data_IF_425008155475
#
_entry.id   IF_425008155475
#
_cell.length_a   1.000
_cell.length_b   1.000
_cell.length_c   1.000
_cell.angle_alpha   90.00
_cell.angle_beta   90.00
_cell.angle_gamma   90.00
#
_symmetry.space_group_name_H-M   'P 1'
#
loop_
_entity.id
_entity.type
_entity.pdbx_description
1 polymer ?
#
# COMPACT_ATOMS: atom_id res chain seq x y z
N UNK A 1 -12.44 -11.09 28.38
CA UNK A 1 -13.18 -9.76 27.44
C UNK A 1 -13.48 -9.94 26.39
N UNK A 2 -14.29 -9.21 25.67
CA UNK A 2 -14.94 -10.18 24.68
C UNK A 2 -13.98 -9.70 22.98
N UNK A 3 -14.06 -10.41 22.21
CA UNK A 3 -13.85 -10.16 20.83
C UNK A 3 -14.15 -8.97 20.14
N UNK A 4 -15.42 -8.27 20.55
CA UNK A 4 -15.84 -7.62 20.16
C UNK A 4 -15.21 -5.99 19.81
N UNK A 5 -15.07 -5.59 21.00
CA UNK A 5 -14.06 -4.22 21.07
C UNK A 5 -12.86 -4.47 20.57
N UNK A 6 -12.53 -5.29 19.60
CA UNK A 6 -11.75 -5.40 18.39
C UNK A 6 -11.99 -5.67 17.33
N UNK A 7 -13.01 -5.03 16.63
CA UNK A 7 -13.78 -5.29 15.77
C UNK A 7 -13.94 -3.58 15.16
N UNK A 8 -14.09 -2.38 16.23
CA UNK A 8 -14.74 -1.20 16.12
C UNK A 8 -13.63 -0.11 15.28
N UNK A 9 -12.40 -0.69 14.94
CA UNK A 9 -11.84 -0.26 13.91
C UNK A 9 -11.79 -0.37 12.56
N UNK A 10 -12.13 -1.99 11.98
CA UNK A 10 -11.95 -2.50 10.71
C UNK A 10 -12.38 -1.73 9.83
N UNK A 11 -13.94 -0.66 9.45
CA UNK A 11 -14.38 0.02 8.85
C UNK A 11 -13.57 0.53 8.19
N UNK A 12 -13.59 0.99 6.55
CA UNK A 12 -12.94 1.68 5.68
C UNK A 12 -13.75 2.81 6.04
N UNK A 13 -12.54 3.52 6.61
CA UNK A 13 -13.17 5.26 6.52
C UNK A 13 -12.05 6.22 5.72
N UNK A 14 -12.47 6.38 4.88
CA UNK A 14 -12.02 7.37 3.38
C UNK A 14 -11.84 8.97 4.43
N UNK A 15 -10.45 9.18 4.12
CA UNK A 15 -9.91 10.01 4.71
C UNK A 15 -9.04 11.09 3.44
N UNK A 16 -9.00 12.66 3.36
CA UNK A 16 -7.98 13.32 2.86
C UNK A 16 -6.49 12.82 2.84
N UNK A 17 -5.63 12.57 1.45
CA UNK A 17 -4.33 12.40 1.64
C UNK A 17 -3.17 12.50 2.24
N UNK A 18 -2.40 12.04 2.59
CA UNK A 18 -1.51 12.63 3.71
C UNK A 18 -0.08 12.78 2.47
N UNK A 19 0.67 13.60 3.14
CA UNK A 19 2.25 14.20 2.46
C UNK A 19 2.17 14.98 1.09
N UNK A 20 1.12 15.23 0.81
CA UNK A 20 0.83 16.26 -0.26
C UNK A 20 1.82 15.92 -1.37
N UNK A 21 1.81 14.59 -1.94
CA UNK A 21 2.64 14.17 -3.17
C UNK A 21 1.88 14.33 -4.27
N UNK A 22 1.88 14.78 -5.49
CA UNK A 22 0.30 14.63 -6.26
C UNK A 22 0.72 13.44 -7.06
N UNK A 23 1.96 13.37 -7.74
CA UNK A 23 2.11 11.92 -8.69
C UNK A 23 1.52 11.06 -8.05
N UNK A 24 2.10 11.07 -5.93
CA UNK A 24 1.75 9.49 -5.93
C UNK A 24 -0.10 9.44 -5.73
N UNK A 25 -0.64 10.62 -5.29
CA UNK A 25 -1.93 10.65 -4.64
C UNK A 25 -2.50 10.02 -6.39
N UNK A 26 -2.36 10.80 -7.70
CA UNK A 26 -2.83 11.00 -8.84
C UNK A 26 -2.89 9.13 -9.10
N UNK A 27 -1.60 8.19 -8.86
CA UNK A 27 -1.39 7.09 -9.02
C UNK A 27 -2.36 6.16 -8.21
N UNK A 28 -2.61 6.34 -7.13
CA UNK A 28 -3.62 5.89 -5.87
C UNK A 28 -5.14 6.47 -6.10
N UNK A 29 -5.10 7.00 -6.94
CA UNK A 29 -7.04 7.65 -7.09
C UNK A 29 -7.28 6.75 -8.72
N UNK A 30 -6.29 6.15 -9.40
CA UNK A 30 -6.49 5.41 -10.44
C UNK A 30 -6.15 4.20 -10.44
N UNK A 31 -5.33 3.61 -9.51
CA UNK A 31 -4.77 2.34 -9.44
C UNK A 31 -4.49 1.93 -7.89
N UNK A 32 -5.44 0.69 -7.93
CA UNK A 32 -6.19 0.24 -8.70
C UNK A 32 -7.64 1.03 -9.10
N UNK A 33 -8.96 0.90 -9.27
CA UNK A 33 -9.78 1.12 -9.39
C UNK A 33 -9.86 1.66 -7.86
N UNK A 34 -9.72 2.80 -7.54
CA UNK A 34 -10.03 3.22 -5.93
C UNK A 34 -11.55 3.90 -5.64
N UNK A 35 -11.98 3.33 -4.41
CA UNK A 35 -13.80 3.25 -4.25
C UNK A 35 -13.59 4.95 -3.86
N UNK A 36 -12.57 5.38 -3.79
CA UNK A 36 -12.97 6.71 -3.12
C UNK A 36 -11.51 7.81 -4.08
N UNK A 37 -11.49 8.06 -4.98
CA UNK A 37 -10.62 8.93 -5.47
C UNK A 37 -10.34 10.64 -4.63
N UNK A 38 -9.10 10.51 -4.38
CA UNK A 38 -9.21 11.82 -3.42
C UNK A 38 -8.66 11.71 -2.05
N UNK A 39 -8.44 10.28 -1.63
CA UNK A 39 -8.90 9.99 -0.23
C UNK A 39 -7.71 8.87 -0.19
N UNK A 40 -7.09 8.78 1.35
CA UNK A 40 -6.61 7.61 1.68
C UNK A 40 -7.79 6.64 2.19
N UNK A 41 -7.63 5.37 2.70
CA UNK A 41 -8.84 4.79 3.57
C UNK A 41 -8.06 4.41 4.82
N UNK A 42 -8.58 5.02 6.35
CA UNK A 42 -8.17 4.08 7.54
C UNK A 42 -8.78 3.42 7.92
N UNK A 43 -8.21 1.95 7.70
CA UNK A 43 -8.32 0.70 8.85
C UNK A 43 -7.57 0.38 9.76
N UNK A 44 -8.62 -0.09 10.92
CA UNK A 44 -7.31 0.14 12.95
C UNK A 44 -6.77 1.06 12.49
N UNK A 45 -6.74 2.08 12.27
CA UNK A 45 -6.12 3.25 12.37
C UNK A 45 -4.77 3.42 11.42
N UNK A 46 -4.79 2.34 10.27
CA UNK A 46 -3.49 2.83 9.64
C UNK A 46 -4.46 3.05 8.30
N UNK A 47 -3.43 3.99 7.76
CA UNK A 47 -3.72 5.01 6.37
C UNK A 47 -3.49 3.86 5.02
N UNK A 48 -4.23 3.63 4.21
CA UNK A 48 -4.02 2.56 3.26
C UNK A 48 -4.38 3.77 1.99
N UNK A 49 -3.59 3.60 0.76
CA UNK A 49 -3.35 5.08 -0.18
C UNK A 49 -5.38 4.55 -1.48
N UNK A 50 -5.31 3.11 -1.20
CA UNK A 50 -6.59 2.84 -1.94
C UNK A 50 -7.41 1.99 -1.34
N UNK A 51 -9.07 1.93 -1.67
CA UNK A 51 -9.80 0.68 -1.56
C UNK A 51 -10.25 0.38 -2.73
N UNK A 52 -9.89 -1.29 -2.97
CA UNK A 52 -10.47 -1.15 -4.71
C UNK A 52 -11.79 -1.59 -4.76
N UNK A 53 -12.61 -0.56 -6.09
CA UNK A 53 -13.73 -0.80 -5.98
C UNK A 53 -14.29 -2.85 -5.87
N UNK A 54 -15.67 -2.83 -5.52
CA UNK A 54 -15.87 -4.19 -5.73
C UNK A 54 -15.72 -5.48 -4.90
N UNK A 55 -14.28 -5.28 -4.23
CA UNK A 55 -13.43 -5.85 -3.20
C UNK A 55 -13.40 -5.57 -2.23
N UNK A 56 -12.81 -6.20 -1.17
CA UNK A 56 -12.45 -5.54 0.31
C UNK A 56 -10.43 -5.41 0.32
N UNK A 57 -10.03 -4.79 -1.23
CA UNK A 57 -8.79 -5.33 -1.07
C UNK A 57 -7.93 -3.20 -0.64
N UNK A 58 -7.55 -3.31 0.10
CA UNK A 58 -6.37 -2.29 0.70
C UNK A 58 -5.45 -2.44 0.20
N UNK A 59 -4.74 -1.45 -0.83
CA UNK A 59 -3.54 -0.92 -1.35
C UNK A 59 -2.26 0.30 -0.70
N UNK A 60 -1.48 -0.15 -0.88
CA UNK A 60 -0.23 0.49 -0.54
C UNK A 60 0.67 0.91 -2.05
N UNK A 61 1.13 2.11 -2.38
CA UNK A 61 0.75 2.61 -3.53
C UNK A 61 2.88 3.39 -3.42
N UNK A 62 3.70 2.86 -4.55
CA UNK A 62 5.27 3.13 -4.65
C UNK A 62 5.37 3.60 -5.64
N UNK A 63 5.34 5.09 -5.93
CA UNK A 63 6.12 5.73 -7.16
C UNK A 63 7.52 6.14 -7.17
N UNK A 64 8.54 5.90 -6.24
CA UNK A 64 9.50 5.56 -6.32
C UNK A 64 10.40 5.44 -7.55
N UNK A 65 11.20 6.36 -8.36
CA UNK A 65 12.10 6.21 -9.00
C UNK A 65 13.25 5.42 -8.86
N UNK A 66 12.50 4.11 -7.90
CA UNK A 66 13.48 2.89 -7.48
C UNK A 66 14.94 2.72 -8.58
N UNK A 67 14.69 2.93 -9.76
CA UNK A 67 15.59 2.44 -11.04
C UNK A 67 16.72 3.49 -10.70
N UNK A 68 16.77 4.68 -10.58
CA UNK A 68 17.81 5.32 -10.53
C UNK A 68 18.41 5.53 -9.50
N UNK A 69 18.32 4.75 -8.18
CA UNK A 69 18.84 5.06 -6.67
C UNK A 69 20.04 3.86 -6.99
N UNK A 70 21.26 3.97 -6.46
CA UNK A 70 22.42 3.27 -6.31
C UNK A 70 22.18 1.75 -5.56
N UNK A 71 22.64 1.03 -5.63
CA UNK A 71 22.34 -0.61 -5.22
C UNK A 71 22.30 -0.59 -4.00
N UNK A 72 23.17 -0.01 -3.48
CA UNK A 72 22.83 0.29 -1.38
C UNK A 72 21.48 0.75 -1.49
N UNK A 73 21.11 2.12 -2.02
CA UNK A 73 19.63 2.83 -1.54
C UNK A 73 18.61 1.85 -1.92
N UNK A 74 18.98 0.99 -2.98
CA UNK A 74 17.47 0.12 -3.35
C UNK A 74 17.75 -0.78 -2.88
N UNK A 75 18.64 -1.21 -2.00
CA UNK A 75 18.59 -2.35 -1.26
C UNK A 75 18.13 -2.07 0.43
N UNK A 76 18.55 -0.92 1.20
CA UNK A 76 17.95 -0.16 2.04
C UNK A 76 16.13 0.12 1.86
N UNK A 77 15.83 1.05 0.80
CA UNK A 77 14.21 1.01 0.48
C UNK A 77 13.83 -0.02 0.25
N UNK A 78 14.23 -0.99 -0.62
CA UNK A 78 13.65 -2.65 -0.57
C UNK A 78 13.23 -3.31 1.18
N UNK A 79 14.27 -2.95 2.08
CA UNK A 79 14.09 -3.70 3.73
C UNK A 79 13.09 -3.23 4.31
N UNK A 80 13.30 -1.78 4.18
CA UNK A 80 12.34 -0.66 5.23
C UNK A 80 11.06 -0.88 4.70
N UNK A 81 10.60 -0.70 3.16
CA UNK A 81 9.29 -0.59 2.92
C UNK A 81 8.79 -2.41 2.89
N UNK A 82 9.20 -3.53 2.72
CA UNK A 82 9.08 -4.71 2.83
C UNK A 82 8.52 -4.97 4.68
N UNK A 83 9.28 -4.24 5.51
CA UNK A 83 8.77 -4.39 7.37
C UNK A 83 7.55 -3.50 6.94
N UNK A 84 7.48 -1.96 6.56
CA UNK A 84 6.05 -1.36 6.28
C UNK A 84 4.90 -2.19 5.80
N UNK A 85 5.19 -3.16 4.80
CA UNK A 85 4.29 -3.40 3.90
C UNK A 85 3.67 -4.99 5.18
N UNK A 86 4.49 -5.78 5.67
CA UNK A 86 4.54 -6.44 6.24
C UNK A 86 3.59 -6.53 7.48
N UNK A 87 3.30 -5.04 8.74
CA UNK A 87 2.38 -4.43 9.31
C UNK A 87 1.15 -4.41 8.53
N UNK A 88 1.47 -3.97 6.88
CA UNK A 88 -0.40 -3.05 7.07
C UNK A 88 -0.54 -4.63 6.26
N UNK A 89 -0.22 -5.81 5.78
CA UNK A 89 -0.81 -6.81 5.03
C UNK A 89 -1.03 -7.54 6.57
N UNK A 90 -0.80 -7.34 7.93
CA UNK A 90 -0.89 -7.85 9.12
C UNK A 90 -2.43 -7.45 9.43
N UNK A 91 -2.08 -5.44 9.33
CA UNK A 91 -3.46 -5.45 9.85
C UNK A 91 -4.69 -5.38 8.79
N UNK A 92 -4.27 -5.22 7.64
CA UNK A 92 -5.54 -5.83 6.76
C UNK A 92 -6.00 -6.74 6.82
N UNK A 93 -5.36 -7.91 6.56
CA UNK A 93 -5.80 -9.71 7.14
C UNK A 93 -6.53 -9.63 8.42
N UNK A 94 -6.34 -8.71 9.79
CA UNK A 94 -6.40 -9.17 10.81
C UNK A 94 -8.07 -8.36 10.79
N UNK A 95 -8.21 -7.31 9.99
CA UNK A 95 -9.45 -6.95 9.60
C UNK A 95 -10.97 -7.44 8.43
N UNK A 96 -10.12 -8.71 7.88
CA UNK A 96 -10.65 -9.30 6.52
C UNK A 96 -10.67 -8.50 5.49
N UNK A 97 -9.80 -7.64 5.31
CA UNK A 97 -8.99 -7.30 3.56
C UNK A 97 -7.73 -7.78 2.90
N UNK A 98 -8.01 -8.29 1.94
CA UNK A 98 -6.62 -8.48 1.28
C UNK A 98 -5.87 -7.04 0.78
N UNK A 99 -4.71 -7.05 0.91
CA UNK A 99 -3.61 -6.45 0.84
C UNK A 99 -2.74 -6.38 -0.63
N UNK A 100 -2.69 -5.60 -1.28
CA UNK A 100 -1.46 -5.55 -2.34
C UNK A 100 -1.07 -4.25 -2.80
N UNK A 101 0.29 -4.26 -2.77
CA UNK A 101 1.30 -3.18 -3.27
C UNK A 101 1.58 -3.18 -4.77
N UNK A 102 1.21 -1.46 -5.28
CA UNK A 102 1.41 -1.18 -6.53
C UNK A 102 2.74 -0.56 -6.30
N UNK A 103 3.57 -0.73 -7.69
CA UNK A 103 5.04 -0.12 -7.73
C UNK A 103 5.30 0.34 -9.14
N UNK A 104 6.25 1.16 -8.89
CA UNK A 104 6.56 2.13 -10.17
C UNK A 104 7.52 1.08 -11.57
N UNK A 105 7.90 0.07 -10.68
CA UNK A 105 8.99 -0.64 -11.95
C UNK A 105 9.22 -2.45 -11.31
N UNK A 106 9.65 -3.41 -12.54
CA UNK A 106 9.63 -4.23 -12.09
C UNK A 106 10.62 -4.73 -11.43
N UNK A 107 11.87 -3.83 -11.49
CA UNK A 107 12.76 -3.82 -10.43
C UNK A 107 12.57 -3.97 -8.75
N UNK A 108 11.91 -2.39 -8.71
CA UNK A 108 11.28 -2.83 -7.55
C UNK A 108 10.70 -4.08 -6.95
N UNK A 109 9.58 -4.22 -7.51
CA UNK A 109 9.30 -5.58 -7.37
C UNK A 109 9.90 -6.26 -6.98
N UNK A 110 10.54 -7.15 -8.03
CA UNK A 110 11.68 -8.17 -7.43
C UNK A 110 12.56 -7.80 -5.99
N UNK A 111 12.73 -6.53 -5.82
CA UNK A 111 13.43 -6.47 -4.54
C UNK A 111 12.75 -6.37 -3.84
N UNK A 112 12.07 -6.05 -3.38
CA UNK A 112 10.62 -5.88 -2.52
C UNK A 112 10.31 -7.72 -2.07
N UNK A 113 9.98 -8.56 -3.34
CA UNK A 113 9.92 -9.52 -3.27
C UNK A 113 11.19 -10.78 -2.70
N UNK A 114 12.29 -10.11 -2.88
CA UNK A 114 13.37 -10.88 -2.20
C UNK A 114 13.78 -10.74 -0.56
N UNK A 115 13.14 -9.85 -0.32
CA UNK A 115 12.97 -9.81 1.27
C UNK A 115 11.42 -10.32 1.72
N UNK A 116 10.33 -10.23 1.08
CA UNK A 116 9.35 -11.07 1.46
C UNK A 116 7.91 -11.64 0.37
N UNK A 117 8.30 -12.57 -0.41
CA UNK A 117 7.96 -13.54 -0.94
C UNK A 117 6.54 -13.77 -1.42
N UNK A 118 5.93 -13.23 0.25
CA UNK A 118 4.63 -13.77 0.23
C UNK A 118 3.53 -12.23 0.10
N UNK A 119 4.56 -10.90 -0.34
CA UNK A 119 3.51 -9.67 -0.73
C UNK A 119 3.28 -9.72 -2.22
N UNK A 120 1.72 -9.40 -2.26
CA UNK A 120 1.05 -9.66 -3.58
C UNK A 120 1.64 -7.92 -4.13
N UNK A 121 2.21 -7.73 -5.05
CA UNK A 121 2.92 -7.47 -5.95
C UNK A 121 2.71 -7.22 -7.23
N UNK A 122 1.78 -5.78 -8.14
CA UNK A 122 1.55 -5.13 -8.95
C UNK A 122 2.80 -4.38 -9.75
N UNK A 123 3.09 -4.22 -10.63
CA UNK A 123 3.53 -3.06 -11.35
C UNK A 123 2.66 -2.05 -11.66
N UNK A 124 2.30 -1.03 -11.43
CA UNK A 124 1.29 0.34 -12.02
C UNK A 124 2.09 0.92 -13.03
N UNK A 125 3.18 0.70 -13.01
CA UNK A 125 4.16 2.54 -13.87
C UNK A 125 4.04 3.37 -13.62
N UNK A 126 3.12 4.00 -12.79
CA UNK A 126 3.50 4.90 -12.09
C UNK A 126 4.49 5.81 -11.45
N UNK A 127 4.87 6.91 -12.37
CA UNK A 127 6.38 7.71 -11.28
C UNK A 127 6.11 8.87 -11.07
N UNK A 128 6.85 9.24 -9.95
CA UNK A 128 7.49 10.70 -9.56
C UNK A 128 8.11 11.39 -10.38
#
# INVERSE_FOLDING_TARGET
MTVERRRSGCEAIPVPHAGGDDPHNECADKFPPNRYPGKDVLVNGKRFDALQVGVRVLWEIKTDQFDTYSLFLRNQVAIDQAEEMREERDIAAACGYGFVVGVSSAAHREALLRQDPTLDIVVTGCKR
#
